data_IF_408119358209
#
_entry.id   IF_408119358209
#
_cell.length_a   1.000
_cell.length_b   1.000
_cell.length_c   1.000
_cell.angle_alpha   90.00
_cell.angle_beta   90.00
_cell.angle_gamma   90.00
#
_symmetry.space_group_name_H-M   'P 1'
#
loop_
_entity.id
_entity.type
_entity.pdbx_description
1 polymer ?
#
# COMPACT_ATOMS: atom_id res chain seq x y z
N UNK A 1 7.20 2.95 -15.72
CA UNK A 1 6.28 2.28 -16.60
C UNK A 1 6.20 3.31 -18.15
N UNK A 2 6.29 4.15 -17.72
CA UNK A 2 6.28 5.67 -19.55
C UNK A 2 7.72 5.11 -20.06
N UNK A 3 8.63 5.23 -19.26
CA UNK A 3 9.55 5.18 -20.15
C UNK A 3 10.10 3.39 -20.74
N UNK A 4 9.90 2.47 -19.89
CA UNK A 4 9.80 1.02 -20.36
C UNK A 4 8.83 0.97 -21.35
N UNK A 5 7.69 0.99 -21.19
CA UNK A 5 6.90 0.55 -22.18
C UNK A 5 5.97 0.88 -23.25
N UNK A 6 6.09 2.83 -23.00
CA UNK A 6 5.01 3.55 -23.53
C UNK A 6 6.21 4.36 -24.74
N UNK A 7 7.28 4.73 -24.29
CA UNK A 7 8.10 5.71 -24.74
C UNK A 7 9.03 4.90 -26.01
N UNK A 8 9.55 3.60 -26.00
CA UNK A 8 9.96 2.98 -26.91
C UNK A 8 9.63 3.02 -28.44
N UNK A 9 8.04 3.21 -27.99
CA UNK A 9 7.15 2.98 -29.71
C UNK A 9 6.35 4.25 -29.80
N UNK A 10 6.77 5.59 -29.09
CA UNK A 10 5.62 6.47 -29.20
C UNK A 10 6.35 8.05 -29.47
N UNK A 11 8.19 7.71 -28.88
CA UNK A 11 8.82 8.49 -28.54
C UNK A 11 9.11 9.57 -30.05
N UNK A 12 8.51 9.09 -31.04
CA UNK A 12 8.69 9.60 -32.54
C UNK A 12 7.07 10.23 -33.12
N UNK A 13 6.34 9.77 -32.38
CA UNK A 13 5.04 10.18 -32.31
C UNK A 13 4.50 11.58 -32.03
N UNK A 14 4.20 12.33 -33.02
CA UNK A 14 3.67 13.62 -31.97
C UNK A 14 1.80 13.40 -31.76
N UNK A 15 1.77 13.80 -30.39
CA UNK A 15 0.47 13.87 -29.29
C UNK A 15 -0.60 14.11 -30.12
N UNK A 16 -0.53 14.98 -31.18
CA UNK A 16 -2.17 15.46 -31.99
C UNK A 16 -1.85 14.38 -32.97
N UNK A 17 -0.78 13.32 -33.43
CA UNK A 17 -1.04 12.52 -34.42
C UNK A 17 -1.38 11.29 -33.84
N UNK A 18 -1.21 11.15 -32.63
CA UNK A 18 -1.49 9.50 -32.27
C UNK A 18 -2.56 8.65 -32.22
N UNK A 19 -2.87 7.76 -32.68
CA UNK A 19 -4.30 6.78 -33.61
C UNK A 19 -4.72 5.48 -32.74
N UNK A 20 -5.68 5.45 -32.38
CA UNK A 20 -5.91 4.39 -31.41
C UNK A 20 -5.29 3.00 -31.95
N UNK A 21 -5.18 2.66 -32.94
CA UNK A 21 -4.31 1.29 -33.71
C UNK A 21 -2.67 1.39 -32.93
N UNK A 22 -1.83 2.67 -32.40
CA UNK A 22 -1.04 2.89 -31.73
C UNK A 22 -0.53 2.39 -30.66
N UNK A 23 -2.10 3.04 -30.20
CA UNK A 23 -1.97 2.86 -28.39
C UNK A 23 -2.59 1.00 -28.50
N UNK A 24 -2.78 0.69 -28.87
CA UNK A 24 -2.98 -1.00 -29.29
C UNK A 24 -2.63 -1.90 -29.59
N UNK A 25 -1.44 -1.42 -30.43
CA UNK A 25 -0.09 -1.90 -30.89
C UNK A 25 1.20 -2.01 -29.34
N UNK A 26 0.93 -1.09 -28.33
CA UNK A 26 1.62 -0.39 -27.07
C UNK A 26 1.41 -1.95 -26.43
N UNK A 27 -0.15 -1.41 -26.03
CA UNK A 27 -0.73 -2.44 -25.10
C UNK A 27 -0.14 -4.07 -25.56
N UNK A 28 -0.57 -4.30 -26.75
CA UNK A 28 -0.26 -5.93 -27.52
C UNK A 28 1.17 -6.43 -27.26
N UNK A 29 2.31 -5.47 -27.31
CA UNK A 29 3.57 -5.55 -26.87
C UNK A 29 3.90 -5.34 -25.67
N UNK A 30 3.27 -4.93 -24.98
CA UNK A 30 3.09 -5.29 -23.35
C UNK A 30 2.92 -6.57 -23.44
N UNK A 31 1.62 -7.13 -23.41
CA UNK A 31 1.36 -8.56 -23.65
C UNK A 31 2.28 -9.56 -23.77
N UNK A 32 2.98 -9.44 -24.99
CA UNK A 32 3.56 -10.11 -25.69
C UNK A 32 4.89 -10.68 -24.63
N UNK A 33 5.32 -9.52 -24.30
CA UNK A 33 6.44 -9.38 -23.09
C UNK A 33 6.15 -9.99 -22.02
N UNK A 34 5.04 -10.86 -21.87
CA UNK A 34 4.22 -11.36 -20.16
C UNK A 34 4.08 -10.75 -19.38
N UNK A 35 3.70 -9.05 -19.81
CA UNK A 35 2.87 -8.71 -18.75
C UNK A 35 2.02 -8.93 -18.84
N UNK A 36 0.94 -8.56 -17.14
CA UNK A 36 -0.43 -9.06 -16.68
C UNK A 36 -1.02 -8.01 -17.51
N UNK A 37 -2.53 -8.86 -18.12
CA UNK A 37 -3.52 -8.00 -17.94
C UNK A 37 -4.35 -6.42 -17.53
N UNK A 38 -3.41 -6.55 -16.35
CA UNK A 38 -4.01 -5.24 -15.33
C UNK A 38 -2.82 -4.56 -15.78
N UNK A 39 -1.76 -4.81 -16.04
CA UNK A 39 -1.03 -3.52 -16.45
C UNK A 39 -0.83 -3.07 -18.09
N UNK A 40 -1.17 -4.27 -19.00
CA UNK A 40 -1.46 -3.88 -19.80
C UNK A 40 -2.70 -2.58 -19.76
N UNK A 41 -3.97 -2.75 -19.43
CA UNK A 41 -4.74 -2.21 -19.03
C UNK A 41 -4.24 -0.64 -18.57
N UNK A 42 -3.60 -0.61 -17.30
CA UNK A 42 -3.38 0.21 -16.77
C UNK A 42 -2.25 1.30 -17.56
N UNK A 43 -0.89 0.81 -18.94
CA UNK A 43 -0.75 1.92 -20.05
C UNK A 43 -1.69 2.66 -20.70
N UNK A 44 -2.87 1.40 -21.10
CA UNK A 44 -4.22 2.74 -21.89
C UNK A 44 -4.41 3.56 -20.64
N UNK A 45 -4.80 3.09 -19.27
CA UNK A 45 -5.76 4.27 -18.63
C UNK A 45 -4.24 5.31 -18.30
N UNK A 46 -3.22 5.43 -17.94
CA UNK A 46 -2.20 6.18 -18.47
C UNK A 46 -1.93 7.34 -19.38
N UNK A 47 -1.99 6.51 -20.58
CA UNK A 47 -1.95 6.96 -21.81
C UNK A 47 -3.54 7.92 -21.53
N UNK A 48 -3.83 7.51 -21.43
CA UNK A 48 -5.85 8.21 -21.59
C UNK A 48 -5.84 9.08 -20.78
N UNK A 49 -5.04 9.01 -19.32
CA UNK A 49 -5.22 10.45 -18.81
C UNK A 49 -4.64 11.78 -18.74
N UNK A 50 -3.42 11.18 -19.33
CA UNK A 50 -2.34 11.99 -20.11
C UNK A 50 -3.07 12.89 -21.33
N UNK A 51 -3.85 12.21 -22.20
CA UNK A 51 -4.33 12.56 -23.37
C UNK A 51 -5.53 13.25 -23.38
N UNK A 52 -6.14 13.13 -22.37
CA UNK A 52 -7.54 13.88 -21.86
C UNK A 52 -6.38 15.36 -21.13
N UNK A 53 -5.54 15.59 -20.60
CA UNK A 53 -5.22 16.71 -20.54
C UNK A 53 -4.73 17.27 -21.68
N UNK A 54 -4.36 16.78 -21.90
CA UNK A 54 -4.00 17.75 -23.63
C UNK A 54 -5.12 18.02 -24.29
N UNK A 55 -6.20 17.22 -24.57
CA UNK A 55 -7.11 17.50 -24.81
C UNK A 55 -8.23 18.70 -24.14
N UNK A 56 -7.94 18.67 -22.88
CA UNK A 56 -8.27 20.25 -22.16
C UNK A 56 -7.67 21.25 -22.53
N UNK A 57 -6.81 21.23 -22.37
CA UNK A 57 -5.50 22.13 -22.73
C UNK A 57 -5.24 22.91 -24.52
N UNK A 58 -6.36 22.09 -25.22
CA UNK A 58 -6.75 22.40 -26.69
C UNK A 58 -5.51 21.58 -27.65
N UNK A 59 -4.32 20.96 -26.98
CA UNK A 59 -3.02 20.20 -27.92
C UNK A 59 -3.52 19.28 -28.78
N UNK A 60 -4.32 18.55 -28.27
CA UNK A 60 -4.65 17.47 -29.10
C UNK A 60 -6.47 17.74 -29.46
N UNK A 61 -6.87 17.28 -30.96
CA UNK A 61 -8.28 17.80 -31.16
C UNK A 61 -9.48 15.91 -30.63
N UNK A 62 -8.80 14.99 -30.43
CA UNK A 62 -9.45 14.10 -29.73
C UNK A 62 -8.27 12.95 -28.87
N UNK A 63 -8.98 12.37 -27.75
CA UNK A 63 -7.94 11.27 -27.11
C UNK A 63 -7.97 9.89 -27.78
N UNK A 64 -7.29 9.38 -27.92
CA UNK A 64 -6.94 8.52 -29.09
C UNK A 64 -7.19 7.10 -28.60
N UNK A 65 -6.52 7.12 -26.41
CA UNK A 65 -6.56 6.16 -26.13
C UNK A 65 -8.13 5.81 -25.30
N UNK A 66 -8.98 6.74 -25.17
CA UNK A 66 -10.09 6.62 -25.07
C UNK A 66 -10.82 5.55 -25.98
N UNK A 67 -10.59 5.48 -27.66
CA UNK A 67 -11.40 5.16 -27.88
C UNK A 67 -10.68 3.68 -28.17
N UNK A 68 -9.62 2.99 -27.50
CA UNK A 68 -9.18 1.63 -27.63
C UNK A 68 -9.72 1.39 -26.46
N UNK A 69 -10.35 -0.06 -26.27
CA UNK A 69 -10.87 -1.22 -25.36
C UNK A 69 -9.89 -1.95 -24.95
N UNK A 70 -10.13 -1.73 -23.25
CA UNK A 70 -9.22 -2.38 -22.40
C UNK A 70 -9.48 -4.21 -22.81
N UNK A 71 -8.01 -4.96 -22.69
CA UNK A 71 -8.29 -5.97 -22.63
C UNK A 71 -8.87 -6.88 -21.23
N UNK A 72 -9.83 -8.03 -21.99
CA UNK A 72 -10.68 -8.03 -21.00
C UNK A 72 -9.69 -9.04 -20.01
N UNK A 73 -10.11 -8.87 -18.55
CA UNK A 73 -9.36 -9.29 -17.33
C UNK A 73 -10.11 -10.75 -17.22
N UNK A 74 -9.65 -11.68 -18.05
CA UNK A 74 -10.14 -12.91 -17.22
C UNK A 74 -9.51 -13.55 -16.17
N UNK A 75 -8.85 -13.23 -15.36
CA UNK A 75 -8.40 -13.64 -14.26
C UNK A 75 -9.86 -14.13 -13.52
N UNK A 76 -9.69 -15.34 -13.19
CA UNK A 76 -11.03 -15.72 -12.01
C UNK A 76 -10.32 -14.98 -10.48
N UNK A 77 -11.37 -14.45 -10.14
CA UNK A 77 -11.40 -13.58 -8.56
C UNK A 77 -10.65 -14.53 -7.84
N UNK A 78 -9.12 -14.84 -7.89
CA UNK A 78 -8.74 -15.80 -6.83
C UNK A 78 -9.32 -15.30 -5.38
N UNK A 79 -9.67 -16.25 -4.76
CA UNK A 79 -9.99 -15.94 -3.67
C UNK A 79 -9.10 -15.49 -2.24
N UNK A 80 -9.42 -14.13 -1.86
CA UNK A 80 -8.28 -13.56 -1.07
C UNK A 80 -7.85 -14.49 0.18
N UNK A 81 -6.98 -15.24 -0.29
CA UNK A 81 -6.39 -16.30 0.71
C UNK A 81 -6.61 -15.49 2.20
N UNK A 82 -7.33 -15.12 3.13
CA UNK A 82 -7.45 -15.13 4.52
C UNK A 82 -6.92 -16.15 5.30
N UNK A 83 -6.16 -15.85 6.79
CA UNK A 83 -6.19 -16.58 7.80
C UNK A 83 -7.26 -17.50 8.37
N UNK A 84 -7.59 -17.86 8.62
CA UNK A 84 -8.58 -18.22 9.89
C UNK A 84 -8.18 -17.93 10.99
N UNK A 85 -9.03 -17.70 11.59
CA UNK A 85 -8.30 -17.72 13.47
C UNK A 85 -7.70 -18.89 14.23
N UNK A 86 -7.98 -20.15 13.60
CA UNK A 86 -6.32 -20.94 13.75
C UNK A 86 -5.76 -20.92 13.58
N UNK A 87 -5.71 -20.41 11.92
CA UNK A 87 -3.81 -19.91 11.69
C UNK A 87 -3.55 -19.42 11.74
N UNK A 88 -4.21 -18.18 12.68
CA UNK A 88 -3.83 -16.69 13.02
C UNK A 88 -3.42 -16.80 14.30
N UNK A 89 -3.90 -17.92 15.04
CA UNK A 89 -2.91 -18.03 16.51
C UNK A 89 -2.01 -19.28 15.95
N UNK A 90 -1.83 -19.93 15.37
CA UNK A 90 -0.36 -21.12 14.77
C UNK A 90 0.42 -20.18 14.32
N UNK A 91 0.02 -19.31 13.85
CA UNK A 91 1.23 -17.51 13.30
C UNK A 91 1.41 -17.08 14.24
N UNK A 92 0.56 -16.41 15.13
CA UNK A 92 1.42 -15.68 16.64
C UNK A 92 2.35 -16.82 17.47
N UNK A 93 1.61 -18.30 17.65
CA UNK A 93 2.73 -19.20 18.54
C UNK A 93 3.85 -18.91 18.07
N UNK A 94 4.37 -19.31 16.64
CA UNK A 94 5.51 -19.25 16.12
C UNK A 94 6.22 -18.30 16.00
N UNK A 95 5.57 -16.96 15.87
CA UNK A 95 6.00 -15.51 15.84
C UNK A 95 6.62 -15.40 17.61
N UNK A 96 5.79 -15.58 18.35
CA UNK A 96 6.20 -15.44 19.98
C UNK A 96 7.56 -15.31 20.80
N UNK A 97 8.69 -16.59 19.47
CA UNK A 97 10.46 -16.48 19.44
C UNK A 97 10.90 -15.30 18.61
N UNK A 98 9.97 -15.14 18.14
CA UNK A 98 11.31 -14.27 17.07
C UNK A 98 10.93 -12.87 17.06
N UNK A 99 12.15 -12.19 16.92
CA UNK A 99 12.00 -10.89 17.37
C UNK A 99 11.49 -10.11 16.64
N UNK A 100 10.47 -10.31 15.81
CA UNK A 100 9.66 -9.48 14.85
C UNK A 100 7.83 -9.61 14.98
N UNK A 101 8.34 -10.65 16.37
CA UNK A 101 7.07 -11.19 17.41
C UNK A 101 6.06 -10.47 17.33
N UNK A 102 6.02 -8.96 18.30
CA UNK A 102 5.46 -7.83 18.24
C UNK A 102 4.48 -7.43 17.14
N UNK A 103 5.78 -6.70 16.20
CA UNK A 103 5.07 -6.76 14.96
C UNK A 103 3.86 -7.54 14.50
N UNK A 104 3.73 -8.81 14.11
CA UNK A 104 2.73 -9.61 13.71
C UNK A 104 1.88 -9.53 14.56
N UNK A 105 1.95 -9.42 15.81
CA UNK A 105 0.91 -9.24 17.17
C UNK A 105 0.18 -7.87 16.96
N UNK A 106 0.68 -7.05 16.71
CA UNK A 106 0.29 -5.66 15.95
C UNK A 106 -0.69 -5.66 14.95
N UNK A 107 0.27 -6.22 14.11
CA UNK A 107 -0.64 -6.46 12.43
C UNK A 107 -1.62 -7.19 12.64
N UNK A 108 -2.20 -8.29 13.20
CA UNK A 108 -3.34 -9.06 13.29
C UNK A 108 -4.19 -8.47 14.12
N UNK A 109 -4.02 -7.82 15.27
CA UNK A 109 -4.82 -7.05 16.57
C UNK A 109 -5.43 -5.83 15.92
N UNK A 110 -4.70 -5.20 15.36
CA UNK A 110 -4.77 -3.71 15.12
C UNK A 110 -4.98 -3.35 13.47
N UNK A 111 -5.01 -4.33 12.91
CA UNK A 111 -5.22 -4.16 11.50
C UNK A 111 -4.28 -3.16 10.39
N UNK A 112 -3.19 -2.84 11.02
CA UNK A 112 -2.49 -1.51 10.05
C UNK A 112 -1.49 -2.00 9.17
N UNK A 113 -1.65 -1.04 8.15
CA UNK A 113 -0.95 -1.43 7.03
C UNK A 113 0.41 -1.48 7.22
N UNK A 114 1.50 -2.05 6.40
CA UNK A 114 2.47 -2.63 6.93
C UNK A 114 3.93 -1.26 6.61
N UNK A 115 3.15 -0.21 6.12
CA UNK A 115 3.81 1.08 6.51
C UNK A 115 3.55 2.32 7.34
N UNK A 116 2.27 2.08 7.74
CA UNK A 116 1.64 2.34 9.37
C UNK A 116 3.04 1.74 10.41
N UNK A 117 3.12 0.03 10.35
CA UNK A 117 3.63 -0.04 11.47
C UNK A 117 4.91 -0.46 11.39
N UNK A 118 5.66 0.45 9.98
CA UNK A 118 7.32 0.32 9.63
C UNK A 118 7.14 2.07 10.05
N UNK A 119 5.92 2.71 10.49
CA UNK A 119 6.19 3.99 11.01
C UNK A 119 6.43 4.49 11.84
N UNK A 120 6.15 3.14 12.93
CA UNK A 120 5.34 3.61 14.66
C UNK A 120 6.58 4.02 15.07
N UNK A 121 6.52 4.44 15.85
CA UNK A 121 7.52 4.83 17.00
C UNK A 121 7.47 4.77 18.68
N UNK A 122 8.00 4.59 19.33
CA UNK A 122 7.62 4.45 20.99
C UNK A 122 7.15 5.87 21.59
N UNK A 123 7.15 7.07 21.05
CA UNK A 123 6.38 8.21 21.68
C UNK A 123 5.04 8.08 21.15
N UNK A 124 4.57 7.25 19.86
CA UNK A 124 3.13 7.17 19.60
C UNK A 124 2.57 5.83 20.42
N UNK A 125 3.03 5.06 21.53
CA UNK A 125 2.28 4.43 22.10
C UNK A 125 2.50 4.63 23.82
N UNK A 126 0.83 4.57 24.29
CA UNK A 126 0.73 4.88 25.44
C UNK A 126 0.52 3.11 26.15
N UNK A 127 1.37 2.66 26.78
CA UNK A 127 0.67 1.76 27.27
C UNK A 127 -0.11 1.43 28.76
N UNK A 128 -0.07 2.76 29.15
CA UNK A 128 -0.68 2.58 30.06
C UNK A 128 -2.09 2.68 29.90
N UNK A 129 -2.90 4.11 28.61
CA UNK A 129 -3.92 4.68 28.43
C UNK A 129 -4.33 3.62 27.60
N UNK A 130 -3.54 2.71 27.25
CA UNK A 130 -3.48 1.33 25.99
C UNK A 130 -4.31 1.87 24.77
N UNK A 131 -3.35 2.71 24.08
CA UNK A 131 -3.55 3.70 22.85
C UNK A 131 -2.40 3.74 22.55
N UNK A 132 -2.34 3.67 20.87
CA UNK A 132 -1.13 3.66 19.62
C UNK A 132 -2.08 4.72 18.97
N UNK A 133 -0.97 5.67 18.28
CA UNK A 133 -1.43 7.36 17.49
C UNK A 133 -0.84 6.60 15.97
N UNK A 134 -1.50 6.47 15.19
CA UNK A 134 -0.67 6.38 13.99
C UNK A 134 -0.50 7.44 12.98
N UNK A 135 1.05 8.21 13.02
CA UNK A 135 1.16 9.56 12.94
C UNK A 135 1.77 10.02 11.30
N UNK A 136 2.13 8.51 11.22
CA UNK A 136 3.17 8.20 9.97
C UNK A 136 3.17 7.16 9.08
N UNK A 137 3.43 7.24 7.63
CA UNK A 137 3.34 5.65 7.21
C UNK A 137 4.65 5.54 6.37
N UNK A 138 5.58 4.65 6.73
CA UNK A 138 6.76 4.40 5.48
C UNK A 138 6.65 3.68 4.35
N UNK A 139 7.45 3.70 3.12
CA UNK A 139 7.45 3.12 1.86
C UNK A 139 8.48 2.77 1.58
N UNK A 140 8.71 1.08 1.34
CA UNK A 140 9.85 0.54 0.96
C UNK A 140 10.14 1.22 -0.11
N UNK A 141 11.29 1.82 -0.85
CA UNK A 141 11.88 1.98 -2.09
C UNK A 141 13.26 1.19 -2.59
N UNK A 142 12.93 0.69 -3.50
CA UNK A 142 14.10 -0.21 -3.79
C UNK A 142 15.31 0.83 -4.63
N UNK A 143 16.05 0.60 -3.66
CA UNK A 143 17.59 1.16 -3.46
C UNK A 143 17.80 2.53 -2.81
N UNK A 144 16.67 2.80 -2.16
CA UNK A 144 16.51 4.08 -1.38
C UNK A 144 16.31 3.74 0.33
N UNK A 145 15.55 2.14 0.44
CA UNK A 145 15.30 2.00 1.69
C UNK A 145 13.52 2.65 2.00
N UNK A 146 13.53 2.39 3.48
CA UNK A 146 11.93 2.76 4.29
C UNK A 146 12.14 4.15 4.00
N UNK A 147 11.04 5.08 3.31
CA UNK A 147 11.15 6.53 3.34
C UNK A 147 9.92 6.65 3.48
N UNK A 148 9.37 8.30 4.24
CA UNK A 148 8.31 8.48 4.76
C UNK A 148 7.51 9.12 3.46
N UNK A 149 5.75 8.67 3.35
CA UNK A 149 5.07 8.53 2.27
C UNK A 149 5.38 9.66 1.74
N UNK A 150 5.68 11.24 2.36
CA UNK A 150 5.36 12.21 1.94
C UNK A 150 6.89 12.83 1.93
N UNK A 151 7.74 12.69 1.35
CA UNK A 151 9.44 12.85 1.89
C UNK A 151 9.45 12.79 0.23
N UNK A 152 8.92 12.87 -0.95
CA UNK A 152 9.16 13.03 -2.22
C UNK A 152 8.11 14.26 -2.67
N UNK A 153 7.80 15.11 -1.95
CA UNK A 153 7.24 16.39 -2.63
C UNK A 153 7.10 17.84 -2.10
N UNK A 154 8.15 18.64 -1.48
CA UNK A 154 7.93 19.75 -0.99
C UNK A 154 7.55 20.35 0.07
N UNK A 155 8.05 20.10 1.17
CA UNK A 155 8.18 20.79 2.48
C UNK A 155 9.49 20.39 3.38
N UNK A 156 10.84 20.82 3.21
CA UNK A 156 11.61 20.84 4.46
C UNK A 156 11.38 20.66 5.49
N UNK A 157 11.21 20.04 6.74
CA UNK A 157 11.27 20.54 8.07
C UNK A 157 11.94 21.45 8.55
N UNK A 158 11.88 22.51 8.13
CA UNK A 158 11.91 23.42 8.66
C UNK A 158 10.95 23.58 9.93
N UNK A 159 11.62 24.06 11.26
CA UNK A 159 10.80 24.40 12.58
C UNK A 159 9.88 23.41 12.94
N UNK A 160 10.21 22.82 14.11
CA UNK A 160 9.40 22.27 15.50
C UNK A 160 7.89 22.07 15.19
N UNK A 161 7.13 20.38 15.45
CA UNK A 161 6.10 20.02 15.30
C UNK A 161 5.39 20.58 16.89
N UNK A 162 5.13 21.62 16.74
CA UNK A 162 4.39 21.73 18.45
C UNK A 162 3.23 21.87 17.42
N UNK A 163 1.92 20.90 17.69
CA UNK A 163 0.46 21.07 17.69
C UNK A 163 0.17 21.13 16.60
N UNK A 164 -0.77 20.28 15.25
CA UNK A 164 -1.56 19.91 14.86
C UNK A 164 -2.72 19.53 15.20
N UNK A 165 -3.78 19.42 15.53
CA UNK A 165 -5.49 19.11 15.58
C UNK A 165 -5.87 18.64 14.27
N UNK A 166 -5.31 17.36 14.24
CA UNK A 166 -5.64 16.48 13.24
C UNK A 166 -6.29 15.53 14.41
N UNK A 167 -7.49 15.37 14.66
CA UNK A 167 -7.79 14.35 15.88
C UNK A 167 -7.67 12.81 15.20
N UNK A 168 -6.45 12.33 15.94
CA UNK A 168 -5.60 11.24 15.92
C UNK A 168 -7.00 10.03 15.71
N UNK A 169 -6.93 9.56 14.77
CA UNK A 169 -7.66 7.69 14.44
C UNK A 169 -6.93 6.92 16.31
N UNK A 170 -7.81 6.97 17.24
CA UNK A 170 -7.41 6.35 18.00
C UNK A 170 -8.03 5.12 17.86
N UNK A 171 -7.01 4.15 17.25
CA UNK A 171 -7.72 2.74 17.64
C UNK A 171 -7.61 2.06 18.95
N UNK A 172 -8.34 2.18 19.62
CA UNK A 172 -8.57 1.15 20.93
C UNK A 172 -8.64 -0.13 20.53
N UNK A 173 -7.08 -0.76 21.29
CA UNK A 173 -6.81 -2.47 20.83
C UNK A 173 -8.02 -2.85 21.95
N UNK A 174 -8.75 -3.36 21.18
CA UNK A 174 -10.20 -4.34 21.38
C UNK A 174 -9.18 -5.83 22.34
N UNK A 175 -9.96 -5.57 23.45
CA UNK A 175 -9.68 -7.07 24.15
C UNK A 175 -10.86 -7.93 24.06
N UNK A 176 -10.40 -9.29 22.88
CA UNK A 176 -11.30 -10.12 22.73
C UNK A 176 -11.10 -11.19 23.54
N UNK A 177 -11.68 -10.42 24.64
CA UNK A 177 -12.06 -11.96 25.46
C UNK A 177 -13.38 -11.77 26.11
N UNK A 178 -14.23 -12.49 25.16
CA UNK A 178 -15.79 -12.61 25.89
C UNK A 178 -16.05 -14.07 25.27
N UNK A 179 -15.96 -14.97 25.42
CA UNK A 179 -16.84 -16.58 25.11
C UNK A 179 -16.32 -17.12 26.37
N UNK A 180 -16.85 -18.14 27.11
CA UNK A 180 -16.64 -18.77 28.39
C UNK A 180 -16.11 -19.93 28.21
N UNK A 181 -15.22 -21.02 28.79
CA UNK A 181 -14.92 -22.23 28.95
C UNK A 181 -13.95 -22.57 29.81
N UNK A 182 -14.31 -22.85 30.96
CA UNK A 182 -13.56 -23.30 32.11
C UNK A 182 -11.76 -23.94 31.62
N UNK A 183 -10.88 -23.54 31.72
CA UNK A 183 -9.78 -24.75 31.68
C UNK A 183 -8.30 -24.12 31.99
N UNK A 184 -7.72 -24.41 32.48
CA UNK A 184 -6.52 -23.43 33.64
C UNK A 184 -5.37 -23.35 32.19
N UNK A 185 -5.25 -22.21 32.29
CA UNK A 185 -3.98 -21.03 31.44
C UNK A 185 -3.58 -19.19 32.09
N UNK A 186 -2.64 -19.83 33.15
CA UNK A 186 -2.22 -18.49 33.93
C UNK A 186 -1.42 -18.12 32.59
N UNK A 187 -2.19 -16.51 32.23
CA UNK A 187 -1.71 -15.10 32.16
C UNK A 187 -0.34 -14.89 31.71
N UNK A 188 0.20 -14.74 30.11
CA UNK A 188 0.64 -14.67 28.98
C UNK A 188 1.15 -12.84 29.34
N UNK A 189 0.25 -11.81 29.76
CA UNK A 189 0.39 -10.61 30.17
C UNK A 189 2.02 -10.48 31.43
N UNK A 190 1.82 -11.04 32.02
CA UNK A 190 2.97 -10.72 33.68
C UNK A 190 4.19 -10.74 33.00
N UNK A 191 5.07 -11.35 32.42
CA UNK A 191 6.05 -11.11 32.10
C UNK A 191 6.56 -10.24 31.54
N UNK A 192 6.04 -8.96 30.71
CA UNK A 192 6.78 -8.04 30.27
C UNK A 192 7.49 -6.89 31.10
N UNK A 193 6.82 -7.24 32.60
CA UNK A 193 7.38 -6.38 33.73
C UNK A 193 9.03 -6.12 34.42
N UNK A 194 9.96 -7.18 33.70
CA UNK A 194 11.18 -7.03 33.99
C UNK A 194 12.20 -7.30 33.09
N UNK A 195 12.43 -6.22 32.36
CA UNK A 195 12.80 -5.54 31.78
C UNK A 195 13.03 -3.96 31.65
N UNK A 196 13.60 -3.14 32.59
CA UNK A 196 14.88 -2.18 32.44
C UNK A 196 15.37 -2.01 33.56
N UNK A 197 16.89 -1.71 33.39
CA UNK A 197 17.53 -1.31 32.16
C UNK A 197 19.12 -2.09 32.24
#
# INVERSE_FOLDING_TARGET
MLKRHVLPRLDRVQIGQLEPRQVNAVMLEARTRGLSVRTCNYIRVTLRAMLSEAQRDGMVGRNAAALVRPFADQREERPLSVLSPGQARVLLEAAHEDREGPLWVLAITTGLRQGELAGLRWQDVDLEARQLQVRRSLQYQNGLGWRPLFALGGRSPGSRPDQHDGRPLHTRVRDSAAGGGRGHGSCAWRKLRSIDP
#
